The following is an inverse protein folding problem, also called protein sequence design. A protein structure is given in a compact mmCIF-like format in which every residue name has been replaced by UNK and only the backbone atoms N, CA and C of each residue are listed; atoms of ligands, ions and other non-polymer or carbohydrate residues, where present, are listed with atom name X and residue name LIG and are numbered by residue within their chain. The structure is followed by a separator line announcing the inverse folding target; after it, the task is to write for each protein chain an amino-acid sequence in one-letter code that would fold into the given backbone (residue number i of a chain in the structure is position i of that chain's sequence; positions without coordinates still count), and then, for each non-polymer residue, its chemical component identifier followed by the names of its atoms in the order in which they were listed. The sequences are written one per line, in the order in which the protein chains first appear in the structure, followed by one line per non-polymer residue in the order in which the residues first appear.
data_IF_814193609264
#
_entry.id   IF_814193609264
#
_cell.length_a   1.000
_cell.length_b   1.000
_cell.length_c   1.000
_cell.angle_alpha   90.00
_cell.angle_beta   90.00
_cell.angle_gamma   90.00
#
_symmetry.space_group_name_H-M   'P 1'
#
loop_
_entity.id
_entity.type
_entity.pdbx_description
1 polymer ?
#
# COMPACT_ATOMS: atom_id res chain seq x y z
N UNK A 1 4.16 -9.64 25.42
CA UNK A 1 3.98 -8.12 25.67
C UNK A 1 5.50 -8.12 24.89
N UNK A 2 5.10 -8.02 23.38
CA UNK A 2 6.03 -7.49 22.29
C UNK A 2 6.79 -6.10 22.05
N UNK A 3 7.89 -6.19 22.94
CA UNK A 3 8.67 -4.85 22.94
C UNK A 3 9.29 -4.83 21.84
N UNK A 4 9.33 -5.87 20.78
CA UNK A 4 10.45 -5.44 19.38
C UNK A 4 9.14 -5.54 18.32
N UNK A 5 8.46 -3.98 18.69
CA UNK A 5 8.09 -3.64 18.02
C UNK A 5 9.29 -2.74 16.77
N UNK A 6 9.93 -3.10 16.07
CA UNK A 6 11.21 -2.70 15.67
C UNK A 6 11.35 -1.30 15.32
N UNK A 7 12.59 -0.65 15.83
CA UNK A 7 13.31 0.55 15.12
C UNK A 7 12.37 0.80 13.84
N UNK A 8 12.44 0.14 12.98
CA UNK A 8 12.24 0.10 11.69
C UNK A 8 10.33 0.15 11.06
N UNK A 9 9.74 -0.44 12.04
CA UNK A 9 8.21 -0.32 12.25
C UNK A 9 7.98 0.91 12.59
N UNK A 10 8.61 1.25 13.75
CA UNK A 10 8.22 2.31 13.93
C UNK A 10 8.00 4.03 13.52
N UNK A 11 9.22 3.78 12.82
CA UNK A 11 9.69 4.85 11.67
C UNK A 11 8.60 4.64 10.57
N UNK A 12 8.52 3.23 9.63
CA UNK A 12 7.45 2.95 8.90
C UNK A 12 5.92 3.98 9.13
N UNK A 13 5.83 4.18 10.93
CA UNK A 13 4.56 4.24 11.09
C UNK A 13 4.54 6.02 11.23
N UNK A 14 5.72 6.33 11.41
CA UNK A 14 5.73 7.89 11.75
C UNK A 14 5.79 8.15 10.14
N UNK A 15 6.67 8.17 9.66
CA UNK A 15 6.20 8.06 7.93
C UNK A 15 5.03 8.19 7.38
N UNK A 16 4.43 7.46 7.32
CA UNK A 16 2.72 7.14 7.18
C UNK A 16 2.04 8.13 7.75
N UNK A 17 1.94 8.40 9.20
CA UNK A 17 1.25 9.60 9.57
C UNK A 17 1.58 10.76 8.69
N UNK A 18 2.92 11.16 8.88
CA UNK A 18 3.63 12.16 8.12
C UNK A 18 2.69 12.09 6.66
N UNK A 19 3.04 11.03 6.03
CA UNK A 19 2.56 10.89 4.43
C UNK A 19 0.95 11.42 4.49
N UNK A 20 -0.13 11.09 5.29
CA UNK A 20 -1.51 11.75 5.66
C UNK A 20 -1.67 12.65 5.89
N UNK A 21 -0.60 13.27 6.94
CA UNK A 21 -0.89 14.49 7.10
C UNK A 21 -0.38 15.98 5.98
N UNK A 22 0.28 15.30 5.13
CA UNK A 22 0.66 16.23 3.94
C UNK A 22 -0.96 15.83 3.00
N UNK A 23 -1.26 14.66 2.87
CA UNK A 23 -2.17 14.35 1.54
C UNK A 23 -3.45 15.49 1.94
N UNK A 24 -3.52 15.02 3.43
CA UNK A 24 -5.09 15.64 4.23
C UNK A 24 -5.46 17.24 4.24
N UNK A 25 -4.23 17.43 5.12
CA UNK A 25 -3.93 18.91 6.15
C UNK A 25 -3.24 19.99 5.06
N UNK A 26 -1.81 19.36 4.72
CA UNK A 26 -1.01 20.44 4.21
C UNK A 26 -1.52 20.63 2.34
N UNK A 27 -1.91 19.98 1.57
CA UNK A 27 -2.28 20.08 0.48
C UNK A 27 -3.69 21.06 0.33
N UNK A 28 -4.44 21.18 1.54
CA UNK A 28 -5.50 22.76 1.36
C UNK A 28 -4.49 23.85 1.18
N UNK A 29 -3.45 23.40 1.73
CA UNK A 29 -2.66 24.94 1.66
C UNK A 29 -1.18 24.87 0.85
N UNK A 30 -1.40 23.78 -0.11
CA UNK A 30 -0.68 24.35 -1.41
C UNK A 30 -1.20 25.60 -1.96
N UNK A 31 0.42 26.41 -2.54
CA UNK A 31 0.50 27.17 -3.13
C UNK A 31 -0.32 26.72 -4.91
N UNK A 32 -1.10 28.23 -5.08
CA UNK A 32 -1.72 28.16 -6.27
C UNK A 32 -0.63 27.98 -7.73
N UNK A 33 0.24 28.70 -7.45
CA UNK A 33 1.69 28.43 -8.01
C UNK A 33 2.39 26.40 -8.55
N UNK A 34 1.97 26.27 -7.69
CA UNK A 34 2.12 24.70 -7.50
C UNK A 34 1.22 23.65 -6.57
N UNK A 35 0.28 23.50 -7.73
CA UNK A 35 -1.14 22.51 -6.54
C UNK A 35 -0.37 21.46 -6.64
N UNK A 36 -0.78 20.84 -5.41
CA UNK A 36 -0.65 19.27 -4.98
C UNK A 36 0.71 19.19 -4.32
N UNK A 37 1.36 20.11 -4.42
CA UNK A 37 3.20 20.36 -4.21
C UNK A 37 2.72 18.69 -2.54
N UNK A 38 1.99 19.04 -1.87
CA UNK A 38 1.86 18.22 -0.49
C UNK A 38 1.49 16.66 -0.87
N UNK A 39 0.80 16.45 -1.59
CA UNK A 39 0.44 15.21 -2.41
C UNK A 39 1.71 14.39 -3.19
N UNK A 40 2.50 15.35 -3.97
CA UNK A 40 3.58 14.83 -4.52
C UNK A 40 4.63 14.31 -3.08
N UNK A 41 4.85 15.13 -2.21
CA UNK A 41 5.89 14.92 -1.03
C UNK A 41 5.15 13.28 -0.41
N UNK A 42 3.78 13.61 -0.38
CA UNK A 42 3.21 12.25 0.82
C UNK A 42 3.14 11.26 -0.16
N UNK A 43 3.59 11.27 -2.04
CA UNK A 43 3.93 9.90 -2.35
C UNK A 43 4.86 9.13 -2.38
N UNK A 44 6.23 10.36 -2.64
CA UNK A 44 7.35 9.97 -1.63
C UNK A 44 7.73 9.09 -1.17
N UNK A 45 6.95 9.83 0.33
CA UNK A 45 6.98 9.24 1.46
C UNK A 45 6.35 7.71 1.71
N UNK A 46 5.09 7.67 0.93
CA UNK A 46 4.60 6.18 0.89
C UNK A 46 5.62 5.10 -0.10
N UNK A 47 6.05 5.85 -1.17
CA UNK A 47 7.67 4.84 -2.15
C UNK A 47 8.15 4.22 -1.20
N UNK A 48 9.03 5.03 -0.34
CA UNK A 48 9.81 4.66 0.66
C UNK A 48 9.42 3.71 1.59
N UNK A 49 8.05 3.94 2.16
CA UNK A 49 7.11 2.74 2.80
C UNK A 49 7.46 1.40 2.09
N UNK A 50 6.92 1.92 1.13
CA UNK A 50 6.37 0.50 -0.11
C UNK A 50 8.02 -0.03 0.16
N UNK A 51 9.06 0.43 -0.50
CA UNK A 51 10.38 -0.18 -0.47
C UNK A 51 11.10 -1.11 1.39
N UNK A 52 10.68 -0.46 2.09
CA UNK A 52 10.85 -0.61 3.43
C UNK A 52 9.89 -1.78 4.14
N UNK A 53 8.68 -1.38 3.62
CA UNK A 53 7.79 -3.34 4.10
C UNK A 53 7.96 -3.98 3.18
N UNK A 54 8.76 -4.15 1.58
CA UNK A 54 9.10 -5.01 0.63
C UNK A 54 10.45 -5.32 1.52
N UNK A 55 11.15 -4.96 1.61
CA UNK A 55 12.55 -5.55 2.33
C UNK A 55 12.21 -6.20 3.94
N UNK A 56 11.35 -5.84 4.72
CA UNK A 56 10.86 -6.69 5.82
C UNK A 56 10.83 -7.96 4.91
N UNK A 57 9.72 -7.74 4.40
CA UNK A 57 9.22 -9.42 3.86
C UNK A 57 9.87 -10.18 2.84
N UNK A 58 11.28 -9.63 2.63
CA UNK A 58 12.41 -10.10 2.12
C UNK A 58 13.07 -11.20 3.21
N UNK A 59 13.50 -10.62 4.26
CA UNK A 59 14.32 -10.56 5.21
C UNK A 59 13.36 -11.61 6.04
N UNK A 60 12.21 -11.58 6.48
CA UNK A 60 11.32 -12.75 6.67
C UNK A 60 11.15 -13.81 5.74
N UNK A 61 11.13 -14.25 4.71
CA UNK A 61 10.95 -15.15 3.64
C UNK A 61 12.02 -15.99 3.44
N UNK A 62 13.38 -15.42 3.64
CA UNK A 62 14.68 -16.43 3.77
C UNK A 62 14.08 -17.80 3.07
N UNK A 63 14.26 -18.52 1.85
CA UNK A 63 14.11 -19.42 1.43
C UNK A 63 12.63 -19.71 1.01
N UNK A 64 12.07 -19.24 0.21
CA UNK A 64 11.53 -19.66 -1.50
C UNK A 64 10.63 -18.36 -2.32
N UNK A 65 10.85 -19.03 -3.28
CA UNK A 65 10.52 -18.11 -4.65
C UNK A 65 10.91 -16.76 -5.15
N UNK A 66 11.81 -16.11 -5.87
CA UNK A 66 11.81 -15.31 -6.67
C UNK A 66 11.56 -15.77 -7.90
N UNK A 67 10.03 -14.83 -7.89
CA UNK A 67 9.32 -14.38 -9.24
C UNK A 67 8.99 -13.25 -9.46
N UNK A 68 8.72 -12.34 -10.29
CA UNK A 68 9.62 -11.84 -11.35
C UNK A 68 9.62 -10.21 -11.48
N UNK A 69 10.18 -9.70 -12.11
CA UNK A 69 9.97 -8.05 -13.04
C UNK A 69 9.82 -6.95 -12.76
N UNK A 70 10.95 -6.32 -12.18
CA UNK A 70 10.83 -5.05 -12.56
C UNK A 70 10.50 -4.96 -14.03
N UNK A 71 9.45 -3.87 -14.68
CA UNK A 71 9.45 -3.47 -15.66
C UNK A 71 8.85 -2.02 -16.63
N UNK A 72 9.52 -1.26 -16.22
CA UNK A 72 9.27 0.27 -16.91
C UNK A 72 8.15 -0.09 -18.21
N UNK A 73 7.53 0.61 -18.41
CA UNK A 73 6.41 0.37 -19.51
C UNK A 73 7.04 0.12 -20.85
N UNK A 74 6.45 -0.93 -21.50
CA UNK A 74 5.95 -0.90 -22.90
C UNK A 74 4.94 -1.97 -23.25
N UNK A 75 4.31 -1.38 -24.72
CA UNK A 75 2.45 -1.95 -25.06
C UNK A 75 2.75 -3.31 -25.01
N UNK A 76 1.22 -4.08 -25.03
CA UNK A 76 0.43 -4.88 -25.59
C UNK A 76 1.00 -6.29 -25.62
N UNK A 77 0.51 -7.08 -25.66
CA UNK A 77 -0.37 -8.55 -26.46
C UNK A 77 -1.41 -9.36 -25.38
N UNK A 78 -1.81 -9.76 -25.80
CA UNK A 78 -3.10 -10.57 -25.58
C UNK A 78 -2.87 -11.94 -25.21
N UNK A 79 -3.24 -12.38 -24.23
CA UNK A 79 -3.00 -13.73 -23.54
C UNK A 79 -3.54 -13.29 -21.87
N UNK A 80 -4.73 -14.06 -21.13
CA UNK A 80 -4.86 -14.37 -19.97
C UNK A 80 -3.90 -15.04 -19.27
N UNK A 81 -3.54 -13.82 -17.88
CA UNK A 81 -3.10 -14.43 -17.13
C UNK A 81 -3.89 -15.55 -16.22
N UNK A 82 -3.62 -17.42 -16.14
CA UNK A 82 -3.96 -18.47 -15.76
C UNK A 82 -4.57 -17.71 -14.23
N UNK A 83 -5.70 -17.80 -13.77
CA UNK A 83 -6.59 -17.71 -12.18
C UNK A 83 -5.47 -18.66 -11.69
N UNK A 84 -3.81 -18.44 -11.30
CA UNK A 84 -3.22 -19.63 -10.42
C UNK A 84 -3.94 -18.73 -9.05
N UNK A 85 -4.94 -19.59 -8.46
CA UNK A 85 -5.42 -19.59 -7.33
C UNK A 85 -4.54 -19.52 -6.07
N UNK A 86 -4.04 -18.53 -5.76
CA UNK A 86 -3.00 -18.07 -4.69
C UNK A 86 -3.65 -18.72 -3.23
N UNK A 87 -2.90 -19.23 -2.75
CA UNK A 87 -3.19 -19.95 -1.48
C UNK A 87 -4.09 -18.59 -0.65
N UNK A 88 -5.56 -18.35 -0.31
CA UNK A 88 -6.08 -17.57 0.93
C UNK A 88 -5.47 -17.78 2.12
N UNK A 89 -4.59 -16.71 2.47
CA UNK A 89 -3.99 -16.29 3.49
C UNK A 89 -5.17 -15.95 4.91
N UNK A 90 -5.36 -16.31 5.81
CA UNK A 90 -6.43 -15.89 7.24
C UNK A 90 -5.77 -14.31 7.19
N UNK A 91 -6.60 -13.68 7.65
CA UNK A 91 -6.24 -12.38 7.75
C UNK A 91 -5.26 -11.77 8.71
N UNK A 92 -5.36 -12.59 9.76
CA UNK A 92 -4.30 -12.47 11.31
C UNK A 92 -2.93 -13.09 10.77
N UNK A 93 -3.04 -14.13 9.41
CA UNK A 93 -1.56 -15.00 9.63
C UNK A 93 -1.06 -13.56 9.48
N UNK A 94 0.34 -13.86 9.44
CA UNK A 94 1.71 -12.89 8.98
C UNK A 94 1.87 -12.66 7.57
N UNK A 95 1.56 -12.78 7.06
CA UNK A 95 1.47 -12.84 5.38
C UNK A 95 -0.17 -12.60 5.11
N UNK A 96 -1.09 -13.01 5.90
CA UNK A 96 -2.19 -11.74 5.61
C UNK A 96 -2.33 -10.11 5.72
N UNK A 97 -1.29 -10.10 7.30
CA UNK A 97 -1.04 -8.75 7.87
C UNK A 97 -0.12 -7.63 7.41
N UNK A 98 1.07 -8.71 6.58
CA UNK A 98 1.75 -7.90 5.31
C UNK A 98 0.93 -7.39 4.42
N UNK A 99 0.68 -8.61 3.60
CA UNK A 99 -0.35 -8.19 2.29
C UNK A 99 -1.19 -6.98 2.99
N UNK A 100 -1.77 -6.96 3.80
CA UNK A 100 -2.78 -6.03 4.54
C UNK A 100 -2.05 -4.53 4.10
N UNK A 101 -0.75 -4.45 4.72
CA UNK A 101 -0.09 -3.48 5.40
C UNK A 101 0.04 -2.94 3.85
N UNK A 102 0.70 -3.45 3.00
CA UNK A 102 1.35 -3.25 1.54
C UNK A 102 -0.24 -3.01 0.90
N UNK A 103 -1.62 -3.58 0.84
CA UNK A 103 -2.50 -2.91 0.60
C UNK A 103 -3.06 -1.93 0.29
N UNK A 104 -2.51 -1.16 1.79
CA UNK A 104 -3.09 -0.07 2.53
C UNK A 104 -2.15 0.98 1.72
N UNK A 105 -1.04 0.97 1.81
CA UNK A 105 0.25 1.74 1.08
C UNK A 105 -0.19 1.86 -0.71
N UNK A 106 -0.69 1.16 -0.96
CA UNK A 106 -1.03 1.23 -2.69
C UNK A 106 -2.24 1.86 -2.45
N UNK A 107 -2.96 1.51 -2.01
CA UNK A 107 -4.30 2.40 -1.91
C UNK A 107 -4.10 4.18 -1.33
N UNK A 108 -3.46 4.36 -0.69
CA UNK A 108 -3.15 5.50 -0.51
C UNK A 108 -2.18 6.50 -1.85
N UNK A 109 -1.40 5.59 -2.32
CA UNK A 109 -0.80 5.91 -3.84
C UNK A 109 -1.46 5.82 -4.81
N UNK A 110 -2.81 4.87 -4.55
CA UNK A 110 -3.83 5.18 -5.82
C UNK A 110 -4.47 6.89 -5.99
N UNK A 111 -4.92 6.96 -4.48
CA UNK A 111 -5.77 7.85 -4.15
C UNK A 111 -4.88 9.20 -5.00
N UNK A 112 -3.50 9.29 -4.25
CA UNK A 112 -2.79 10.84 -4.27
C UNK A 112 -2.68 10.78 -5.95
N UNK A 113 -2.68 9.93 -7.14
CA UNK A 113 -2.82 9.72 -7.80
C UNK A 113 -3.96 10.60 -8.93
N UNK A 114 -5.08 9.64 -8.23
CA UNK A 114 -6.58 9.86 -8.57
C UNK A 114 -6.44 11.69 -8.32
N UNK A 115 -6.55 11.80 -7.58
CA UNK A 115 -6.22 13.25 -6.65
C UNK A 115 -5.40 14.49 -7.68
N UNK A 116 -4.25 13.88 -7.78
CA UNK A 116 -3.76 14.64 -9.00
C UNK A 116 -4.11 14.67 -10.25
N UNK A 117 -5.14 13.81 -10.43
CA UNK A 117 -5.92 13.69 -11.90
C UNK A 117 -4.89 12.57 -12.83
N UNK A 118 -3.65 11.86 -12.07
CA UNK A 118 -3.13 11.05 -12.61
C UNK A 118 -3.73 9.40 -12.93
N UNK A 119 -4.91 9.40 -13.48
CA UNK A 119 -5.84 8.30 -13.28
C UNK A 119 -5.63 6.84 -13.66
N UNK A 120 -4.53 6.83 -14.48
CA UNK A 120 -3.85 5.22 -15.52
C UNK A 120 -3.21 5.01 -14.23
N UNK A 121 -2.25 5.68 -13.72
CA UNK A 121 -1.32 5.24 -12.38
C UNK A 121 -2.17 5.28 -10.98
N UNK A 122 -3.16 6.25 -10.79
CA UNK A 122 -4.00 5.63 -9.96
C UNK A 122 -4.72 4.54 -9.76
N UNK A 123 -5.47 4.18 -11.21
CA UNK A 123 -6.02 2.77 -11.37
C UNK A 123 -5.67 1.54 -11.35
N UNK A 124 -3.76 1.07 -11.56
CA UNK A 124 -3.09 0.49 -11.54
C UNK A 124 -2.87 0.47 -10.00
N UNK A 125 -2.21 1.36 -9.14
CA UNK A 125 -1.94 0.76 -8.01
C UNK A 125 -3.39 0.38 -6.98
N UNK A 126 -4.83 0.93 -7.74
CA UNK A 126 -5.99 0.42 -6.73
C UNK A 126 -6.23 -1.33 -7.22
N UNK A 127 -5.91 -1.62 -8.58
CA UNK A 127 -5.71 -3.20 -8.50
C UNK A 127 -4.96 -3.64 -7.97
N UNK A 128 -3.46 -3.07 -7.85
CA UNK A 128 -2.70 -3.77 -6.92
C UNK A 128 -3.21 -3.87 -5.21
N UNK A 129 -3.65 -3.21 -4.94
CA UNK A 129 -4.34 -2.82 -3.66
C UNK A 129 -5.40 -3.96 -3.36
N UNK A 130 -6.49 -3.72 -4.68
CA UNK A 130 -7.72 -5.40 -4.71
C UNK A 130 -7.03 -6.50 -4.58
N UNK A 131 -5.88 -7.02 -5.18
CA UNK A 131 -5.33 -8.22 -5.63
C UNK A 131 -4.36 -8.86 -4.23
N UNK A 132 -3.88 -7.59 -3.90
CA UNK A 132 -3.47 -8.05 -1.88
C UNK A 132 -4.17 -8.26 -0.93
N UNK A 133 -5.43 -7.42 -1.45
CA UNK A 133 -6.85 -7.59 -0.20
C UNK A 133 -7.51 -8.90 -0.24
N UNK A 134 -7.58 -9.06 -1.65
CA UNK A 134 -8.61 -10.12 -2.10
C UNK A 134 -8.11 -11.98 -1.65
N UNK A 135 -6.40 -11.93 -1.17
CA UNK A 135 -6.04 -13.11 -0.71
C UNK A 135 -6.10 -12.90 0.69
N UNK A 136 -6.85 -11.80 1.26
CA UNK A 136 -6.66 -12.23 2.63
C UNK A 136 -8.54 -12.16 3.08
N UNK A 137 -8.47 -13.15 3.57
CA UNK A 137 -9.91 -13.77 4.43
C UNK A 137 -10.07 -12.35 5.28
N UNK A 138 -11.40 -11.95 5.39
CA UNK A 138 -11.78 -11.24 6.58
C UNK A 138 -11.56 -12.00 7.51
N UNK A 139 -11.16 -11.18 8.89
CA UNK A 139 -11.45 -12.22 10.18
C UNK A 139 -11.87 -10.85 11.21
N UNK A 140 -12.13 -11.32 12.47
CA UNK A 140 -12.58 -10.58 13.40
C UNK A 140 -11.63 -9.28 14.21
N UNK A 141 -10.20 -9.71 13.78
CA UNK A 141 -9.56 -8.95 13.85
C UNK A 141 -9.09 -7.66 13.03
N UNK A 142 -9.06 -7.84 12.05
CA UNK A 142 -9.20 -6.78 11.00
C UNK A 142 -10.53 -6.34 10.61
N UNK A 143 -11.62 -6.15 10.96
CA UNK A 143 -12.62 -5.27 11.19
C UNK A 143 -12.70 -4.74 11.89
N UNK A 144 -13.15 -3.27 11.96
CA UNK A 144 -13.43 -2.49 12.85
C UNK A 144 -14.92 -1.76 12.13
N UNK A 145 -15.72 -2.15 13.49
CA UNK A 145 -17.02 -1.23 12.93
C UNK A 145 -17.33 -0.21 13.64
N UNK A 146 -17.54 1.18 13.08
CA UNK A 146 -17.76 2.32 13.88
C UNK A 146 -19.49 1.93 14.07
N UNK A 147 -20.08 1.98 15.04
CA UNK A 147 -21.82 2.23 14.72
C UNK A 147 -21.91 3.80 15.31
N UNK A 148 -22.30 5.19 14.59
CA UNK A 148 -22.75 6.11 15.31
C UNK A 148 -24.30 6.08 15.59
N UNK A 149 -24.27 5.77 16.76
CA UNK A 149 -26.09 5.95 17.23
C UNK A 149 -26.34 7.39 17.46
N UNK A 150 -27.31 8.27 16.55
CA UNK A 150 -27.69 10.14 16.84
C UNK A 150 -28.88 9.87 18.57
#
# INVERSE_FOLDING_TARGET
MAVNQSTEWRTVCEKFRLAQELSEIESRKDPENNPFRSKYKARDLLKEIHCSLKKIQIEEEGEADNEEGDCESKEVVDGEPENQCGKACSGDSPAGLRAARLAVVQYYLGVNHIETEELSAGEQHLMNCMKLIDKCTTTRENVSLFIQAR
#
